data_IF_120578658624
#
_entry.id   IF_120578658624
#
_cell.length_a   1.000
_cell.length_b   1.000
_cell.length_c   1.000
_cell.angle_alpha   90.00
_cell.angle_beta   90.00
_cell.angle_gamma   90.00
#
_symmetry.space_group_name_H-M   'P 1'
#
loop_
_entity.id
_entity.type
_entity.pdbx_description
1 polymer ?
#
# COMPACT_ATOMS: atom_id res chain seq x y z
N UNK A 1 -34.20 -1.97 -14.98
CA UNK A 1 -33.04 -1.18 -14.34
C UNK A 1 -33.37 -1.28 -12.82
N UNK A 2 -32.69 -2.25 -12.56
CA UNK A 2 -32.64 -2.24 -10.55
C UNK A 2 -31.60 -2.00 -10.21
N UNK A 3 -31.11 -1.24 -9.04
CA UNK A 3 -29.78 -0.99 -8.84
C UNK A 3 -30.13 -1.58 -7.30
N UNK A 4 -29.29 -2.73 -7.57
CA UNK A 4 -29.01 -3.48 -6.20
C UNK A 4 -28.36 -2.63 -5.12
N UNK A 5 -28.59 -2.08 -3.99
CA UNK A 5 -28.02 -1.36 -2.48
C UNK A 5 -27.05 -2.82 -1.94
N UNK A 6 -25.99 -3.40 -2.54
CA UNK A 6 -25.36 -3.77 -1.65
C UNK A 6 -24.35 -3.24 -0.54
N UNK A 7 -25.43 -3.22 0.53
CA UNK A 7 -24.31 -2.83 1.54
C UNK A 7 -22.89 -3.40 2.19
N UNK A 8 -22.27 -2.88 1.00
CA UNK A 8 -20.68 -3.62 1.86
C UNK A 8 -20.33 -2.94 3.14
N UNK A 9 -20.46 -3.97 4.24
CA UNK A 9 -20.35 -3.10 5.02
C UNK A 9 -19.35 -3.45 5.61
N UNK A 10 -18.26 -2.00 5.65
CA UNK A 10 -16.84 -2.52 6.08
C UNK A 10 -17.05 -2.07 7.28
N UNK A 11 -16.36 -4.00 7.49
CA UNK A 11 -16.33 -4.01 9.09
C UNK A 11 -15.19 -2.96 9.72
N UNK A 12 -15.74 -2.12 10.45
CA UNK A 12 -14.45 -0.92 10.85
C UNK A 12 -14.11 -2.08 11.85
N UNK A 13 -12.43 -2.18 12.04
CA UNK A 13 -11.86 -2.51 13.06
C UNK A 13 -11.85 -3.18 14.21
N UNK A 14 -11.33 -3.40 14.95
CA UNK A 14 -11.67 -3.67 16.25
C UNK A 14 -10.84 -2.73 16.96
N UNK A 15 -11.94 -2.25 17.55
CA UNK A 15 -11.12 -0.99 18.06
C UNK A 15 -10.22 -1.42 19.84
N UNK A 16 -9.54 -1.16 20.14
CA UNK A 16 -8.44 -1.73 21.36
C UNK A 16 -9.52 -1.23 22.75
N UNK A 17 -10.37 -1.78 23.93
CA UNK A 17 -11.03 -1.42 24.88
C UNK A 17 -10.19 -0.56 25.83
N UNK A 18 -8.64 -0.83 25.95
CA UNK A 18 -7.69 -0.50 26.56
C UNK A 18 -6.74 0.83 26.33
N UNK A 19 -7.56 1.61 25.43
CA UNK A 19 -6.54 2.88 24.88
C UNK A 19 -5.35 2.55 24.70
N UNK A 20 -4.79 1.77 24.02
CA UNK A 20 -3.24 1.35 24.00
C UNK A 20 -3.01 2.17 22.29
N UNK A 21 -2.09 2.86 22.33
CA UNK A 21 -1.90 3.37 21.02
C UNK A 21 -0.99 2.78 20.35
N UNK A 22 -1.19 2.18 19.12
CA UNK A 22 -0.05 1.25 18.30
C UNK A 22 0.33 2.41 17.12
N UNK A 23 1.93 2.05 16.66
CA UNK A 23 2.33 2.96 15.70
C UNK A 23 2.14 1.71 14.66
N UNK A 24 2.12 1.61 13.44
CA UNK A 24 2.28 1.54 12.12
C UNK A 24 3.12 2.02 11.41
N UNK A 25 4.12 1.61 10.83
CA UNK A 25 5.22 2.06 10.48
C UNK A 25 5.26 1.57 8.39
N UNK A 26 5.42 2.21 7.68
CA UNK A 26 5.58 2.15 6.51
C UNK A 26 6.71 2.70 6.15
N UNK A 27 7.35 1.81 5.44
CA UNK A 27 9.10 2.00 4.74
C UNK A 27 8.77 2.06 2.90
N UNK A 28 9.48 3.33 2.69
CA UNK A 28 9.39 3.55 0.97
C UNK A 28 10.89 3.85 0.60
N UNK A 29 11.33 2.30 -0.19
CA UNK A 29 12.79 2.69 -0.12
C UNK A 29 13.45 3.43 -1.79
N UNK A 30 14.15 3.87 -1.72
CA UNK A 30 15.09 5.23 -2.56
C UNK A 30 15.18 4.36 -4.08
N UNK A 31 15.08 3.93 -5.11
CA UNK A 31 15.40 3.91 -6.47
C UNK A 31 16.42 3.95 -6.45
N UNK A 32 17.22 5.21 -6.04
CA UNK A 32 18.38 6.04 -6.41
C UNK A 32 19.52 5.49 -5.26
N UNK A 33 19.57 5.05 -3.95
CA UNK A 33 20.33 4.54 -2.76
C UNK A 33 19.59 4.34 -1.36
N UNK A 34 20.52 4.28 -0.62
CA UNK A 34 20.54 3.40 0.35
C UNK A 34 19.83 3.73 1.35
N UNK A 35 18.88 5.28 1.73
CA UNK A 35 18.30 6.11 2.30
C UNK A 35 16.71 5.91 1.93
N UNK A 36 16.17 4.98 2.37
CA UNK A 36 14.53 5.32 2.23
C UNK A 36 13.65 5.94 3.30
N UNK A 37 12.40 6.60 2.76
CA UNK A 37 11.70 6.75 3.99
C UNK A 37 10.75 6.29 5.07
N UNK A 38 11.04 6.77 5.70
CA UNK A 38 9.73 6.19 7.12
C UNK A 38 8.16 7.16 7.47
N UNK A 39 7.82 6.14 7.40
CA UNK A 39 6.68 6.80 8.03
C UNK A 39 5.85 6.21 9.11
N UNK A 40 5.33 6.63 9.92
CA UNK A 40 4.90 6.17 11.36
C UNK A 40 2.95 7.00 11.17
N UNK A 41 2.55 5.96 11.77
CA UNK A 41 0.64 6.15 11.84
C UNK A 41 0.36 5.78 13.24
N UNK A 42 -0.12 6.21 13.73
CA UNK A 42 -0.80 6.43 15.77
C UNK A 42 -2.19 5.89 15.48
N UNK A 43 -2.62 5.16 15.94
CA UNK A 43 -4.21 4.57 15.92
C UNK A 43 -4.33 3.67 16.78
N UNK A 44 -5.94 3.40 17.98
CA UNK A 44 -5.92 2.65 18.67
C UNK A 44 -7.11 1.21 18.04
N UNK A 45 -6.23 1.11 16.68
CA UNK A 45 -6.91 -0.04 16.15
C UNK A 45 -5.71 -1.16 16.08
N UNK A 46 -6.20 -2.23 16.68
CA UNK A 46 -4.84 -3.20 16.39
C UNK A 46 -5.14 -3.73 14.69
N UNK A 47 -5.26 -3.48 13.72
CA UNK A 47 -5.49 -3.91 12.45
C UNK A 47 -6.32 -2.48 11.66
N UNK A 48 -5.39 -2.55 10.57
CA UNK A 48 -5.95 -0.95 9.63
C UNK A 48 -5.72 -1.80 8.09
N UNK A 49 -7.14 -1.84 7.17
CA UNK A 49 -6.41 -2.26 5.84
C UNK A 49 -5.65 -1.40 5.59
N UNK A 50 -4.01 -1.70 4.44
CA UNK A 50 -3.74 -1.31 4.00
C UNK A 50 -4.04 0.11 3.00
N UNK A 51 -4.70 -0.38 2.19
CA UNK A 51 -5.26 1.10 1.79
C UNK A 51 -5.91 2.34 2.58
N UNK A 52 -6.15 1.78 3.52
CA UNK A 52 -6.43 2.88 4.79
C UNK A 52 -5.25 3.29 5.18
N UNK A 53 -4.91 3.27 5.39
CA UNK A 53 -2.95 3.24 6.35
C UNK A 53 -2.41 4.10 5.08
N UNK A 54 -2.02 3.79 3.58
CA UNK A 54 -1.54 4.74 2.60
C UNK A 54 -2.37 6.00 2.30
N UNK A 55 -3.99 5.70 2.91
CA UNK A 55 -4.70 7.18 2.93
C UNK A 55 -3.70 7.81 3.85
N UNK A 56 -4.34 7.36 5.23
CA UNK A 56 -4.05 8.00 6.26
C UNK A 56 -2.42 9.02 6.57
N UNK A 57 -1.89 8.34 5.68
CA UNK A 57 -0.47 8.45 5.66
C UNK A 57 -0.23 9.78 4.42
N UNK A 58 -0.97 9.76 3.52
CA UNK A 58 -0.91 10.61 2.39
C UNK A 58 -1.66 12.02 2.66
N UNK A 59 -2.67 11.96 3.05
CA UNK A 59 -3.42 12.76 4.33
C UNK A 59 -3.13 13.15 5.48
N UNK A 60 -1.78 13.17 5.91
CA UNK A 60 -1.95 13.44 7.51
C UNK A 60 -1.68 15.07 7.11
N UNK A 61 -2.08 15.86 8.58
CA UNK A 61 -2.45 17.09 8.83
C UNK A 61 -0.70 17.74 8.79
N UNK A 62 0.21 16.57 9.45
CA UNK A 62 1.78 17.58 9.38
C UNK A 62 2.10 17.24 8.12
N UNK A 63 2.82 18.40 7.15
CA UNK A 63 2.99 18.67 6.12
C UNK A 63 4.08 17.82 5.90
N UNK A 64 5.43 18.35 7.04
CA UNK A 64 6.33 17.42 6.58
C UNK A 64 6.53 16.07 6.78
N UNK A 65 5.50 15.44 7.22
CA UNK A 65 5.66 13.69 7.12
C UNK A 65 4.83 13.33 5.92
N UNK A 66 3.54 14.25 5.43
CA UNK A 66 2.79 13.73 4.43
C UNK A 66 3.50 12.60 3.79
N UNK A 67 3.20 11.78 3.48
CA UNK A 67 3.40 10.35 1.92
C UNK A 67 2.63 11.01 0.68
N UNK A 68 4.14 11.64 -0.02
CA UNK A 68 3.69 12.01 -1.35
C UNK A 68 3.68 10.82 -2.27
N UNK A 69 2.25 10.27 -2.84
CA UNK A 69 1.57 9.45 -2.94
C UNK A 69 0.80 9.80 -4.77
N UNK A 70 0.36 8.84 -5.25
CA UNK A 70 -0.24 8.58 -6.54
C UNK A 70 -1.01 7.70 -7.19
N UNK A 71 -2.20 7.53 -6.98
CA UNK A 71 -2.69 5.57 -6.83
C UNK A 71 -3.85 5.72 -8.10
N UNK A 72 -3.47 5.30 -9.29
CA UNK A 72 -4.31 4.68 -10.74
C UNK A 72 -5.00 3.14 -10.65
N UNK A 73 -6.25 3.18 -11.27
CA UNK A 73 -6.43 2.22 -12.00
C UNK A 73 -6.66 2.12 -13.40
N UNK A 74 -6.32 1.05 -14.07
CA UNK A 74 -6.09 0.40 -15.15
C UNK A 74 -7.54 0.08 -15.79
N UNK A 75 -8.32 -0.06 -16.67
CA UNK A 75 -9.39 -1.17 -16.70
C UNK A 75 -8.48 -2.57 -17.69
N UNK A 76 -8.82 -3.86 -17.07
CA UNK A 76 -8.03 -5.03 -17.62
C UNK A 76 -9.39 -5.34 -18.73
N UNK A 77 -8.90 -5.08 -19.84
CA UNK A 77 -10.56 -6.00 -20.94
C UNK A 77 -10.58 -7.37 -20.53
N UNK A 78 -9.40 -8.48 -20.58
CA UNK A 78 -8.87 -9.52 -20.73
C UNK A 78 -9.88 -10.50 -19.40
N UNK A 79 -9.63 -9.21 -18.23
CA UNK A 79 -10.15 -9.80 -16.99
C UNK A 79 -11.34 -9.21 -16.36
N UNK A 80 -12.18 -7.77 -17.37
CA UNK A 80 -13.15 -7.47 -17.49
C UNK A 80 -13.63 -6.63 -15.90
N UNK A 81 -11.91 -6.23 -15.44
CA UNK A 81 -12.18 -5.65 -14.02
C UNK A 81 -11.05 -4.15 -14.00
N UNK A 82 -11.16 -3.23 -13.09
CA UNK A 82 -10.20 -2.35 -13.20
C UNK A 82 -8.98 -2.76 -12.26
N UNK A 83 -7.64 -3.05 -12.66
CA UNK A 83 -6.47 -3.49 -11.91
C UNK A 83 -6.23 -2.05 -11.19
N UNK A 84 -5.46 -1.79 -9.87
CA UNK A 84 -5.22 -1.17 -8.81
C UNK A 84 -3.83 -0.95 -9.22
N UNK A 85 -2.79 0.18 -9.15
CA UNK A 85 -1.61 0.49 -9.21
C UNK A 85 -1.37 1.79 -8.53
N UNK A 86 0.47 1.87 -7.71
CA UNK A 86 0.80 2.99 -7.27
C UNK A 86 1.76 3.49 -8.46
N UNK A 87 1.16 4.38 -9.09
CA UNK A 87 1.89 5.32 -10.10
C UNK A 87 3.09 6.08 -9.44
N UNK A 88 3.03 6.60 -8.30
CA UNK A 88 3.79 7.30 -7.69
C UNK A 88 4.43 7.52 -6.09
N UNK A 89 4.95 7.48 -5.74
CA UNK A 89 5.60 7.22 -4.37
C UNK A 89 6.97 8.49 -4.07
N UNK A 90 6.67 8.99 -3.18
CA UNK A 90 7.97 9.94 -3.11
C UNK A 90 8.63 11.02 -4.20
N UNK A 91 7.97 11.17 -5.37
CA UNK A 91 7.76 11.76 -6.29
C UNK A 91 8.39 10.89 -7.32
N UNK A 92 8.61 9.53 -7.20
CA UNK A 92 9.62 8.62 -7.85
C UNK A 92 8.30 7.58 -9.09
N UNK A 93 7.78 8.04 -10.11
CA UNK A 93 7.31 7.25 -10.80
C UNK A 93 7.26 6.08 -11.43
N UNK A 94 6.00 5.14 -11.71
CA UNK A 94 6.67 4.20 -12.46
C UNK A 94 7.19 3.87 -14.04
N UNK A 95 8.19 3.41 -14.13
CA UNK A 95 8.44 3.03 -15.61
C UNK A 95 7.25 2.84 -17.29
N UNK A 96 6.60 2.68 -16.97
CA UNK A 96 5.25 2.80 -18.10
C UNK A 96 3.76 3.07 -17.13
N UNK A 97 3.32 3.71 -16.97
CA UNK A 97 2.06 4.56 -16.67
C UNK A 97 0.42 3.45 -17.64
N UNK A 98 1.36 3.06 -18.79
CA UNK A 98 -0.08 2.60 -19.46
C UNK A 98 -0.39 1.29 -19.68
N UNK A 99 0.94 1.00 -18.77
CA UNK A 99 1.33 -0.63 -19.23
C UNK A 99 1.76 -1.43 -17.93
N UNK A 100 1.39 -0.77 -16.94
CA UNK A 100 2.83 -0.77 -15.47
C UNK A 100 3.57 -2.53 -15.31
N UNK A 101 3.05 -3.09 -15.53
CA UNK A 101 3.59 -4.85 -15.39
C UNK A 101 4.46 -4.84 -16.44
N UNK A 102 4.72 -4.20 -17.25
CA UNK A 102 5.81 -3.99 -18.51
C UNK A 102 7.26 -3.51 -18.26
N UNK A 103 7.32 -2.76 -17.19
CA UNK A 103 7.98 -1.71 -16.66
C UNK A 103 8.61 -2.26 -15.69
N UNK A 104 9.17 -1.23 -14.29
CA UNK A 104 9.05 -1.47 -13.12
C UNK A 104 8.01 -0.16 -12.20
N UNK A 105 7.41 -1.18 -11.34
CA UNK A 105 6.26 -0.39 -10.70
C UNK A 105 6.75 -0.66 -8.85
N UNK A 106 5.66 -0.27 -8.21
CA UNK A 106 6.07 0.30 -7.22
C UNK A 106 5.42 -1.73 -6.05
N UNK A 107 6.29 -2.34 -5.65
CA UNK A 107 5.56 -3.35 -5.16
C UNK A 107 5.86 -3.41 -3.82
N UNK A 108 5.26 -3.90 -2.82
CA UNK A 108 4.92 -3.89 -1.57
C UNK A 108 4.90 -5.45 -0.65
N UNK A 109 5.89 -5.14 0.02
CA UNK A 109 6.19 -5.94 0.66
C UNK A 109 6.02 -6.44 2.53
N UNK A 110 4.90 -7.08 3.16
CA UNK A 110 4.42 -7.35 3.95
C UNK A 110 5.10 -8.27 5.18
N UNK A 111 5.78 -8.17 6.12
CA UNK A 111 6.74 -9.29 6.42
C UNK A 111 7.51 -9.80 5.71
N UNK A 112 8.68 -9.78 5.05
CA UNK A 112 9.64 -10.03 3.81
C UNK A 112 8.25 -10.69 2.45
N UNK A 113 6.87 -10.78 2.94
CA UNK A 113 6.53 -11.39 1.72
C UNK A 113 5.57 -10.45 0.84
N UNK A 114 5.97 -10.94 -0.65
CA UNK A 114 5.67 -9.78 -1.65
C UNK A 114 4.13 -10.07 -1.67
N UNK A 115 3.67 -9.05 -1.80
CA UNK A 115 2.00 -8.54 -2.23
C UNK A 115 1.73 -8.20 -2.98
N UNK A 116 0.72 -8.14 -3.69
CA UNK A 116 -0.05 -7.43 -5.10
C UNK A 116 -0.62 -6.38 -4.58
N UNK A 117 -0.77 -5.40 -4.71
CA UNK A 117 -1.41 -4.26 -4.51
C UNK A 117 -2.52 -4.50 -5.01
N UNK A 118 -2.98 -4.65 -6.17
CA UNK A 118 -4.66 -4.95 -6.87
C UNK A 118 -4.73 -5.71 -5.80
N UNK A 119 -4.34 -6.88 -5.43
CA UNK A 119 -5.24 -8.09 -4.91
C UNK A 119 -5.91 -7.92 -3.23
N UNK A 120 -4.34 -6.85 -2.82
CA UNK A 120 -4.37 -5.98 -1.38
C UNK A 120 -6.09 -4.75 -1.44
N UNK A 121 -5.98 -4.46 -2.43
CA UNK A 121 -6.70 -3.16 -2.71
C UNK A 121 -8.52 -4.10 -2.89
N UNK A 122 -8.35 -5.21 -3.93
CA UNK A 122 -9.83 -5.80 -3.66
C UNK A 122 -10.48 -6.72 -2.66
N UNK A 123 -9.41 -7.21 -1.55
CA UNK A 123 -9.47 -7.98 -0.42
C UNK A 123 -9.44 -7.06 0.88
N UNK A 124 -8.97 -6.10 1.01
CA UNK A 124 -8.76 -5.12 1.71
C UNK A 124 -8.24 -5.83 3.01
N UNK A 125 -6.76 -6.24 2.29
CA UNK A 125 -5.69 -6.75 3.39
C UNK A 125 -5.46 -5.81 4.39
N UNK A 126 -5.50 -6.36 5.45
CA UNK A 126 -5.41 -5.28 6.66
C UNK A 126 -3.75 -6.04 7.36
N UNK A 127 -3.18 -4.71 7.90
CA UNK A 127 -1.61 -4.97 8.33
C UNK A 127 -1.81 -4.89 10.28
N UNK A 128 -0.87 -5.13 10.68
CA UNK A 128 -0.78 -5.08 11.98
C UNK A 128 0.04 -4.15 12.26
N UNK A 129 -0.01 -3.52 13.66
CA UNK A 129 1.27 -2.83 13.75
C UNK A 129 2.87 -3.21 14.17
N UNK A 130 2.76 -4.75 14.14
CA UNK A 130 3.73 -4.90 14.43
C UNK A 130 4.61 -5.96 12.59
N UNK A 131 3.56 -5.79 11.97
CA UNK A 131 4.13 -6.05 10.36
C UNK A 131 4.94 -4.89 10.08
N UNK A 132 5.68 -5.22 9.42
CA UNK A 132 6.97 -4.88 8.57
C UNK A 132 6.58 -4.52 7.20
N UNK A 133 5.78 -3.73 6.57
CA UNK A 133 5.48 -2.91 5.13
C UNK A 133 6.61 -2.01 4.38
N UNK A 134 6.94 -2.36 4.00
CA UNK A 134 8.16 -2.04 2.77
C UNK A 134 7.61 -2.10 1.48
N UNK A 135 8.04 -0.79 0.77
CA UNK A 135 7.27 -0.85 -0.87
C UNK A 135 9.30 -0.31 -1.46
N UNK A 136 9.19 -1.24 -2.95
CA UNK A 136 9.91 -1.07 -3.68
C UNK A 136 10.01 -1.17 -5.00
N UNK A 137 10.21 0.16 -5.71
CA UNK A 137 10.44 0.32 -7.09
C UNK A 137 11.52 -0.93 -7.80
N UNK A 138 10.55 -2.25 -8.52
CA UNK A 138 11.19 -2.92 -9.17
C UNK A 138 10.01 -3.71 -10.53
N UNK A 139 10.63 -4.30 -11.42
CA UNK A 139 9.78 -5.30 -12.11
C UNK A 139 8.74 -6.38 -11.70
N UNK A 140 7.84 -6.30 -12.17
CA UNK A 140 6.93 -7.05 -11.70
C UNK A 140 7.01 -8.38 -11.31
N UNK A 141 7.67 -9.22 -12.17
CA UNK A 141 8.64 -10.50 -12.25
C UNK A 141 9.53 -11.21 -11.13
N UNK A 142 10.38 -9.47 -10.47
CA UNK A 142 11.52 -9.69 -9.84
C UNK A 142 10.82 -10.19 -8.32
N UNK A 143 11.60 -10.90 -7.55
CA UNK A 143 11.35 -11.15 -6.28
C UNK A 143 12.70 -10.81 -5.68
N UNK A 144 13.10 -10.45 -4.73
CA UNK A 144 13.90 -9.32 -3.71
C UNK A 144 15.02 -10.93 -3.43
N UNK A 145 16.11 -11.57 -3.84
CA UNK A 145 16.73 -12.41 -3.40
C UNK A 145 17.39 -11.87 -1.87
N UNK A 146 16.66 -12.66 -0.72
CA UNK A 146 17.49 -12.42 0.55
C UNK A 146 18.83 -12.02 0.40
N UNK A 147 19.48 -11.22 0.75
CA UNK A 147 20.67 -11.01 1.58
C UNK A 147 20.63 -11.73 2.30
N UNK A 148 21.17 -13.28 2.51
CA UNK A 148 22.11 -14.11 3.23
C UNK A 148 23.38 -13.43 4.37
N UNK A 149 22.97 -13.11 5.68
CA UNK A 149 23.81 -12.62 6.13
C UNK A 149 24.79 -13.54 6.66
#
# INVERSE_FOLDING_TARGET
>A
MGCGSGSITTKLPERNKEQTEFTYTVKIMSPQGDKGWQFDYKSDYTEIPLPTLMNYLSYNDHPSSSLSANFISKYNQENDRFEYYVQQLMGFEIENADEPKKGKLWVVYINESKCDWDNICEKEVAVKHSDEVVWYLQKYNEIKKQKQS
#
